data_IF_055565666552
#
_entry.id   IF_055565666552
#
_cell.length_a   1.000
_cell.length_b   1.000
_cell.length_c   1.000
_cell.angle_alpha   90.00
_cell.angle_beta   90.00
_cell.angle_gamma   90.00
#
_symmetry.space_group_name_H-M   'P 1'
#
loop_
_entity.id
_entity.type
_entity.pdbx_description
1 polymer ?
#
# COMPACT_ATOMS: atom_id res chain seq x y z
N UNK A 1 12.40 44.43 -49.52
CA UNK A 1 13.08 43.58 -48.88
C UNK A 1 12.22 42.21 -48.11
N UNK A 2 12.47 41.24 -48.43
CA UNK A 2 11.67 40.52 -48.85
C UNK A 2 11.29 39.26 -47.55
N UNK A 3 10.19 38.72 -47.13
CA UNK A 3 9.41 37.98 -46.48
C UNK A 3 10.11 36.69 -46.31
N UNK A 4 11.53 36.27 -47.33
CA UNK A 4 12.32 35.66 -47.15
C UNK A 4 13.31 35.36 -46.09
N UNK A 5 14.03 36.76 -45.65
CA UNK A 5 14.69 36.35 -44.81
C UNK A 5 14.46 36.18 -42.75
N UNK A 6 13.18 36.54 -43.01
CA UNK A 6 12.76 36.11 -41.43
C UNK A 6 13.08 34.45 -41.29
N UNK A 7 12.49 33.65 -42.58
CA UNK A 7 12.17 31.90 -42.05
C UNK A 7 13.49 31.55 -42.36
N UNK A 8 14.29 31.78 -43.05
CA UNK A 8 16.12 30.94 -42.71
C UNK A 8 16.84 31.23 -41.07
N UNK A 9 16.46 32.26 -40.20
CA UNK A 9 17.08 32.61 -38.59
C UNK A 9 15.84 31.26 -38.07
N UNK A 10 14.86 30.94 -38.10
CA UNK A 10 14.03 30.32 -37.45
C UNK A 10 14.40 28.92 -37.56
N UNK A 11 15.23 28.37 -38.62
CA UNK A 11 16.00 26.95 -38.85
C UNK A 11 16.71 26.57 -37.79
N UNK A 12 17.35 27.53 -36.66
CA UNK A 12 18.47 27.55 -35.57
C UNK A 12 17.86 27.18 -34.56
N UNK A 13 16.63 26.80 -33.75
CA UNK A 13 16.81 27.13 -32.19
C UNK A 13 15.71 25.44 -32.74
N UNK A 14 16.57 24.17 -32.19
CA UNK A 14 16.20 23.24 -31.90
C UNK A 14 15.92 23.01 -30.23
N UNK A 15 14.88 22.91 -29.97
CA UNK A 15 14.22 22.73 -28.49
C UNK A 15 12.91 22.38 -28.40
N UNK A 16 13.07 21.19 -28.20
CA UNK A 16 11.46 20.34 -28.11
C UNK A 16 11.68 20.12 -26.60
N UNK A 17 11.08 20.94 -25.43
CA UNK A 17 10.94 21.22 -24.53
C UNK A 17 9.56 20.17 -24.35
N UNK A 18 10.12 18.83 -24.14
CA UNK A 18 8.95 17.62 -23.56
C UNK A 18 9.21 18.10 -22.24
N UNK A 19 7.95 19.00 -21.81
CA UNK A 19 7.92 18.85 -20.08
C UNK A 19 6.92 17.41 -20.10
N UNK A 20 7.99 16.09 -19.42
CA UNK A 20 7.41 15.27 -18.61
C UNK A 20 7.27 15.77 -17.62
N UNK A 21 5.59 15.69 -17.45
CA UNK A 21 5.18 16.13 -15.96
C UNK A 21 5.02 14.31 -15.22
N UNK A 22 6.12 13.71 -14.52
CA UNK A 22 6.32 12.92 -13.74
C UNK A 22 4.76 13.43 -12.97
N UNK A 23 3.52 12.66 -13.57
CA UNK A 23 2.75 12.72 -12.34
C UNK A 23 3.34 12.26 -10.89
N UNK A 24 3.23 12.75 -9.97
CA UNK A 24 3.36 12.16 -8.65
C UNK A 24 1.98 11.98 -8.23
N UNK A 25 1.84 10.76 -8.39
CA UNK A 25 0.81 9.48 -7.88
C UNK A 25 0.95 10.00 -6.75
N UNK A 26 0.33 10.51 -5.90
CA UNK A 26 0.68 10.71 -4.19
C UNK A 26 -0.40 8.93 -3.83
N UNK A 27 0.22 8.18 -4.33
CA UNK A 27 -0.77 7.07 -3.69
C UNK A 27 -0.70 7.04 -1.97
N UNK A 28 -1.84 8.21 -1.59
CA UNK A 28 -2.23 7.66 0.21
C UNK A 28 -2.27 5.94 0.19
N UNK A 29 -1.15 6.02 1.63
CA UNK A 29 -1.15 4.46 2.03
C UNK A 29 -2.44 3.71 1.79
N UNK A 30 -2.43 3.01 0.51
CA UNK A 30 -3.91 1.86 -0.04
C UNK A 30 -3.92 0.73 1.06
N UNK A 31 -4.61 0.67 1.95
CA UNK A 31 -5.43 -0.24 2.63
C UNK A 31 -5.60 -1.35 2.11
N UNK A 32 -4.50 -2.99 2.09
CA UNK A 32 -4.99 -4.16 1.27
C UNK A 32 -6.24 -5.04 1.82
N UNK A 33 -6.65 -5.50 0.63
CA UNK A 33 -8.02 -5.79 0.66
C UNK A 33 -7.87 -6.82 1.51
N UNK A 34 -8.61 -7.65 2.16
CA UNK A 34 -8.70 -8.96 3.27
C UNK A 34 -9.01 -9.92 1.88
N UNK A 35 -8.22 -11.01 1.98
CA UNK A 35 -7.74 -11.94 1.35
C UNK A 35 -9.03 -13.12 2.05
N UNK A 36 -9.31 -13.85 0.86
CA UNK A 36 -10.53 -14.98 1.02
C UNK A 36 -9.84 -16.13 1.65
N UNK A 37 -10.30 -16.58 2.49
CA UNK A 37 -9.61 -18.07 3.43
C UNK A 37 -10.51 -19.31 3.13
N UNK A 38 -10.14 -20.40 2.01
CA UNK A 38 -10.14 -21.57 1.95
C UNK A 38 -10.87 -22.56 3.57
N UNK A 39 -12.28 -23.27 3.34
CA UNK A 39 -12.86 -23.58 4.08
C UNK A 39 -12.44 -24.84 4.22
N UNK A 40 -11.66 -25.47 5.62
CA UNK A 40 -10.92 -26.82 5.92
C UNK A 40 -11.58 -27.79 5.74
N UNK A 41 -12.97 -27.78 6.09
CA UNK A 41 -13.66 -28.81 6.13
C UNK A 41 -13.86 -29.37 4.37
N UNK A 42 -14.07 -28.69 3.30
CA UNK A 42 -14.01 -29.12 2.37
C UNK A 42 -13.18 -28.70 1.07
N UNK A 43 -11.91 -27.94 1.78
CA UNK A 43 -10.78 -27.31 0.63
C UNK A 43 -9.95 -28.62 0.45
N UNK A 44 -9.37 -28.95 -0.82
CA UNK A 44 -8.06 -29.67 -1.60
C UNK A 44 -6.80 -29.30 -0.39
N UNK A 45 -6.36 -29.57 -0.65
CA UNK A 45 -4.54 -29.48 -0.14
C UNK A 45 -3.71 -28.67 -1.04
N UNK A 46 -4.34 -28.39 -2.43
CA UNK A 46 -3.91 -27.27 -3.33
C UNK A 46 -4.26 -26.13 -2.91
N UNK A 47 -5.80 -25.72 -2.59
CA UNK A 47 -6.56 -24.78 -1.86
C UNK A 47 -5.75 -24.21 -0.90
N UNK A 48 -6.09 -25.31 0.04
CA UNK A 48 -5.18 -25.05 1.52
C UNK A 48 -3.79 -24.16 1.35
N UNK A 49 -2.91 -24.97 0.35
CA UNK A 49 -1.68 -24.21 0.01
C UNK A 49 -1.58 -22.72 -0.72
N UNK A 50 -2.81 -22.63 -1.30
CA UNK A 50 -3.17 -21.86 -2.25
C UNK A 50 -3.72 -20.07 -0.76
N UNK A 51 -4.15 -20.40 -0.27
CA UNK A 51 -4.67 -19.62 0.83
C UNK A 51 -3.64 -19.24 1.83
N UNK A 52 -2.74 -20.31 1.89
CA UNK A 52 -1.75 -20.04 3.06
C UNK A 52 -0.75 -19.14 1.74
N UNK A 53 -0.44 -18.88 1.01
CA UNK A 53 0.34 -18.48 0.20
C UNK A 53 -0.59 -16.57 0.21
N UNK A 54 -1.58 -16.54 0.41
CA UNK A 54 -2.45 -15.23 -0.21
C UNK A 54 -2.33 -14.79 1.37
N UNK A 55 -2.47 -14.81 2.52
CA UNK A 55 -2.65 -15.15 3.74
C UNK A 55 -1.03 -14.43 3.83
N UNK A 56 -0.14 -14.82 3.77
CA UNK A 56 0.87 -14.33 3.80
C UNK A 56 1.33 -12.94 2.64
N UNK A 57 0.87 -13.18 1.37
CA UNK A 57 0.67 -11.98 0.75
C UNK A 57 -0.34 -10.84 1.23
N UNK A 58 -0.98 -10.70 1.52
CA UNK A 58 -1.96 -10.10 3.00
C UNK A 58 -1.21 -9.34 3.70
N UNK A 59 -0.61 -10.20 4.90
CA UNK A 59 0.07 -9.78 5.73
C UNK A 59 1.37 -8.63 5.14
N UNK A 60 2.02 -9.60 4.38
CA UNK A 60 2.99 -8.59 3.79
C UNK A 60 2.35 -7.01 3.52
N UNK A 61 1.29 -7.20 2.17
CA UNK A 61 1.04 -5.79 2.40
C UNK A 61 0.60 -4.81 3.34
N UNK A 62 0.05 -5.63 4.27
CA UNK A 62 -0.11 -4.68 5.29
C UNK A 62 1.18 -4.22 6.09
N UNK A 63 2.01 -4.99 6.31
CA UNK A 63 3.53 -4.30 6.54
C UNK A 63 3.87 -2.98 5.89
N UNK A 64 3.68 -3.41 4.28
CA UNK A 64 3.85 -2.30 3.63
C UNK A 64 3.13 -1.43 3.92
N UNK A 65 1.57 -1.32 4.52
CA UNK A 65 0.23 -0.17 4.36
C UNK A 65 1.11 0.66 5.64
N UNK A 66 1.37 0.07 6.92
CA UNK A 66 2.19 0.79 8.30
C UNK A 66 3.27 1.09 7.96
N UNK A 67 3.99 0.77 7.02
CA UNK A 67 5.29 1.43 6.93
C UNK A 67 5.09 2.58 5.99
N UNK A 68 4.27 3.01 4.97
CA UNK A 68 3.74 3.52 4.48
C UNK A 68 2.95 4.99 5.30
N UNK A 69 1.69 4.40 6.44
CA UNK A 69 1.85 5.07 7.20
C UNK A 69 2.57 5.87 8.23
N UNK A 70 4.04 5.08 8.44
CA UNK A 70 4.81 6.00 9.68
C UNK A 70 5.66 7.12 8.91
N UNK A 71 6.06 6.69 7.43
CA UNK A 71 7.00 7.57 6.61
C UNK A 71 6.05 8.79 6.27
N UNK A 72 4.26 8.52 6.05
CA UNK A 72 3.60 9.84 5.90
C UNK A 72 3.07 10.67 6.91
N UNK A 73 3.36 10.15 8.09
CA UNK A 73 3.45 10.92 9.56
C UNK A 73 4.79 11.64 9.53
N UNK A 74 5.93 10.94 9.39
CA UNK A 74 6.99 11.78 9.69
C UNK A 74 7.55 12.72 8.98
N UNK A 75 6.56 12.46 7.41
CA UNK A 75 6.89 13.81 5.92
C UNK A 75 5.94 15.14 6.92
N UNK A 76 4.62 14.42 7.28
CA UNK A 76 3.73 15.63 7.80
C UNK A 76 4.32 16.09 8.88
N UNK A 77 5.18 15.94 9.77
CA UNK A 77 5.57 16.17 11.18
C UNK A 77 7.15 17.10 10.73
N UNK A 78 7.88 16.41 9.37
CA UNK A 78 9.02 17.66 9.17
C UNK A 78 8.53 18.93 8.89
N UNK A 79 7.32 19.52 8.41
CA UNK A 79 6.65 20.33 7.46
C UNK A 79 5.97 21.21 9.13
N UNK A 80 5.99 20.93 10.02
CA UNK A 80 4.57 21.20 10.92
C UNK A 80 5.37 21.85 12.44
N UNK A 81 4.84 22.95 12.46
CA UNK A 81 4.91 23.74 14.46
C UNK A 81 3.74 23.03 14.86
N UNK A 82 3.80 21.88 15.61
CA UNK A 82 2.71 21.42 16.05
C UNK A 82 2.44 21.77 17.84
N UNK A 83 1.37 22.35 18.41
CA UNK A 83 0.92 22.35 19.80
C UNK A 83 1.54 21.53 20.26
N UNK A 84 1.86 20.63 21.19
CA UNK A 84 1.50 19.49 22.41
C UNK A 84 0.38 18.79 22.11
N UNK A 85 -0.76 19.42 22.47
CA UNK A 85 -1.82 18.61 22.03
C UNK A 85 -2.03 18.33 20.83
N UNK A 86 -1.85 18.94 19.79
CA UNK A 86 -1.97 18.28 18.06
C UNK A 86 -1.08 17.12 17.67
N UNK A 87 0.37 17.14 18.39
CA UNK A 87 1.15 16.18 18.36
C UNK A 87 0.90 15.34 19.02
N UNK A 88 0.13 14.74 20.45
CA UNK A 88 -0.65 13.86 21.16
C UNK A 88 -1.80 13.00 19.85
N UNK A 89 -2.43 13.92 19.33
CA UNK A 89 -3.77 14.31 19.28
C UNK A 89 -3.58 12.84 17.59
N UNK A 90 -2.35 13.20 16.82
CA UNK A 90 -1.53 12.59 15.84
C UNK A 90 -1.10 11.25 15.90
N UNK A 91 -0.25 11.35 16.90
CA UNK A 91 0.44 9.75 17.42
C UNK A 91 -0.90 8.79 17.86
N UNK A 92 -1.86 9.08 18.24
CA UNK A 92 -2.96 8.78 18.91
C UNK A 92 -3.98 8.35 17.73
N UNK A 93 -4.28 9.08 17.16
CA UNK A 93 -4.67 8.56 15.40
C UNK A 93 -3.66 7.66 14.53
N UNK A 94 -2.28 8.09 14.52
CA UNK A 94 -1.68 6.77 14.21
C UNK A 94 -1.63 5.42 14.53
N UNK A 95 -1.45 5.33 16.21
CA UNK A 95 -1.70 4.09 16.61
C UNK A 95 -3.16 3.48 16.49
N UNK A 96 -3.90 3.92 16.62
CA UNK A 96 -5.15 3.55 16.57
C UNK A 96 -5.16 2.75 15.17
N UNK A 97 -4.69 3.58 13.81
CA UNK A 97 -4.52 3.06 12.40
C UNK A 97 -3.61 1.37 12.66
N UNK A 98 -2.39 1.68 13.39
CA UNK A 98 -1.32 0.55 13.45
C UNK A 98 -1.87 -0.39 13.80
N UNK A 99 -2.66 -0.33 15.37
CA UNK A 99 -3.25 -1.48 16.18
C UNK A 99 -4.43 -2.27 15.16
N UNK A 100 -5.08 -1.15 14.55
CA UNK A 100 -6.55 -1.82 13.66
C UNK A 100 -6.01 -2.67 12.87
N UNK A 101 -4.58 -2.44 12.28
CA UNK A 101 -4.03 -2.89 10.92
C UNK A 101 -3.34 -4.46 11.35
N UNK A 102 -2.88 -4.35 12.85
CA UNK A 102 -2.01 -5.45 13.32
C UNK A 102 -3.21 -6.71 13.88
N UNK A 103 -4.20 -6.02 14.40
CA UNK A 103 -5.54 -6.83 15.38
C UNK A 103 -6.47 -7.66 13.57
N UNK A 104 -6.32 -6.62 12.38
CA UNK A 104 -6.78 -7.41 11.54
C UNK A 104 -5.68 -8.37 10.62
N UNK A 105 -4.40 -8.44 10.77
CA UNK A 105 -3.99 -10.01 10.21
C UNK A 105 -3.37 -10.35 11.29
N UNK A 106 -4.10 -10.84 12.43
CA UNK A 106 -3.77 -11.63 13.30
C UNK A 106 -5.20 -12.37 13.33
N UNK A 107 -6.34 -11.48 13.05
CA UNK A 107 -7.28 -12.45 13.14
C UNK A 107 -7.27 -12.89 11.47
N UNK A 108 -7.04 -12.78 10.50
CA UNK A 108 -7.07 -13.30 9.48
C UNK A 108 -6.06 -14.78 9.63
N UNK A 109 -4.70 -14.32 10.61
CA UNK A 109 -3.91 -15.18 10.52
C UNK A 109 -4.17 -16.58 11.57
N UNK A 110 -5.05 -16.18 12.44
CA UNK A 110 -6.03 -16.74 13.32
C UNK A 110 -6.99 -17.90 12.55
N UNK A 111 -7.64 -17.31 11.63
CA UNK A 111 -8.82 -17.74 11.04
C UNK A 111 -8.62 -18.86 10.13
N UNK A 112 -6.89 -18.41 9.25
CA UNK A 112 -6.90 -19.71 8.29
C UNK A 112 -6.05 -21.05 9.58
N UNK A 113 -5.53 -20.52 10.69
CA UNK A 113 -5.29 -21.66 11.12
C UNK A 113 -5.87 -22.73 11.89
N UNK A 114 -7.40 -22.18 12.28
CA UNK A 114 -8.68 -22.64 12.71
C UNK A 114 -8.87 -23.92 10.99
N UNK A 115 -9.27 -22.79 9.90
CA UNK A 115 -9.26 -24.02 9.07
C UNK A 115 -7.89 -25.20 8.80
N UNK A 116 -6.73 -24.10 8.39
CA UNK A 116 -5.77 -25.99 8.36
C UNK A 116 -6.01 -26.71 9.37
N UNK A 117 -6.62 -26.68 10.87
CA UNK A 117 -6.74 -27.64 11.66
C UNK A 117 -8.37 -28.50 11.39
N UNK A 118 -9.27 -27.45 10.77
CA UNK A 118 -10.28 -28.58 10.24
C UNK A 118 -9.87 -29.45 9.44
N UNK A 119 -9.26 -28.74 8.23
CA UNK A 119 -8.68 -29.66 7.05
C UNK A 119 -8.06 -31.16 7.97
N UNK A 120 -6.61 -31.00 8.78
CA UNK A 120 -6.05 -31.57 9.30
C UNK A 120 -7.18 -33.02 10.06
N UNK A 121 -8.14 -32.21 10.52
CA UNK A 121 -8.91 -32.87 11.14
C UNK A 121 -9.78 -34.30 10.11
N UNK A 122 -9.92 -33.81 9.08
CA UNK A 122 -10.29 -35.09 7.71
C UNK A 122 -9.47 -35.93 7.41
N UNK A 123 -8.35 -35.90 7.70
CA UNK A 123 -6.86 -36.85 7.41
C UNK A 123 -6.11 -36.72 6.07
N UNK A 124 -6.31 -35.43 6.07
CA UNK A 124 -6.03 -35.13 4.29
C UNK A 124 -4.37 -34.28 4.63
#
# INVERSE_FOLDING_TARGET
>A
MDKIDLMNRVTKLVGAATLVFLAQTSFACDYPTRVDIPNGDSASKEEMIAGQRDVKAFVASMEAYLDCLLEEEKAARAEAELSPEDEQQREEMVNKKYNAAVDEMEMVAARFNEQVQAFKARGE
#
